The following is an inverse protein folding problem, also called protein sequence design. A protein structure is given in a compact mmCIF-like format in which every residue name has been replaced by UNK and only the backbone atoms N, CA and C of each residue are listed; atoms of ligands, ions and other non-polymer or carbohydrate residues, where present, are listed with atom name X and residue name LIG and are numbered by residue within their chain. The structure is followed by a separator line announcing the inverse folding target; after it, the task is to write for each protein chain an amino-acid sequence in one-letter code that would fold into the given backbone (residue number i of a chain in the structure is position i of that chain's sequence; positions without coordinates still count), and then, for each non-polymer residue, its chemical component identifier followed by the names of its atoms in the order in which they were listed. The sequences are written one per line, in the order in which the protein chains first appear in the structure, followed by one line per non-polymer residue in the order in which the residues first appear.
data_IF_322719737788
#
_entry.id   IF_322719737788
#
_cell.length_a   1.000
_cell.length_b   1.000
_cell.length_c   1.000
_cell.angle_alpha   90.00
_cell.angle_beta   90.00
_cell.angle_gamma   90.00
#
_symmetry.space_group_name_H-M   'P 1'
#
loop_
_entity.id
_entity.type
_entity.pdbx_description
1 polymer ?
#
# COMPACT_ATOMS: atom_id res chain seq x y z
N UNK A 1 10.04 16.14 1.28
CA UNK A 1 10.21 14.84 2.04
C UNK A 1 10.25 13.86 1.73
N UNK A 2 10.25 12.64 1.76
CA UNK A 2 9.83 11.25 1.20
C UNK A 2 9.66 10.53 2.23
N UNK A 3 8.59 10.01 3.21
CA UNK A 3 8.28 9.47 4.06
C UNK A 3 7.68 7.85 3.77
N UNK A 4 7.83 6.82 4.95
CA UNK A 4 6.97 5.54 4.85
C UNK A 4 5.91 5.71 5.88
N UNK A 5 5.75 4.30 6.61
CA UNK A 5 5.74 3.58 7.82
C UNK A 5 4.14 3.76 7.95
N UNK A 6 3.09 4.93 7.03
CA UNK A 6 1.48 4.58 7.45
C UNK A 6 1.23 3.53 6.41
N UNK A 7 1.64 3.35 5.45
CA UNK A 7 1.42 2.10 4.30
C UNK A 7 0.11 3.00 3.86
N UNK A 8 0.01 4.26 3.43
CA UNK A 8 -0.96 4.70 2.87
C UNK A 8 -0.78 6.03 2.37
N UNK A 9 -1.18 5.79 0.51
CA UNK A 9 -0.41 6.85 0.01
C UNK A 9 -1.00 8.67 0.37
N UNK A 10 0.00 9.46 0.51
CA UNK A 10 -0.19 10.85 0.90
C UNK A 10 0.94 11.77 -0.13
N UNK A 11 0.34 13.03 -0.35
CA UNK A 11 0.82 14.15 -0.68
C UNK A 11 0.12 15.12 0.08
N UNK A 12 1.01 15.91 0.91
CA UNK A 12 0.83 17.32 1.62
C UNK A 12 1.51 18.41 1.31
N UNK A 13 1.66 19.56 1.58
CA UNK A 13 2.22 20.51 1.48
C UNK A 13 2.33 21.44 2.33
N UNK A 14 3.66 21.39 3.13
CA UNK A 14 4.36 22.18 4.48
C UNK A 14 4.96 23.55 3.82
N UNK A 15 4.66 24.66 4.02
CA UNK A 15 5.39 25.78 3.18
C UNK A 15 5.60 25.37 1.99
N UNK A 16 6.77 25.47 1.28
CA UNK A 16 7.12 25.15 -0.13
C UNK A 16 7.51 23.69 -0.20
N UNK A 17 7.47 22.86 0.62
CA UNK A 17 7.97 21.29 0.77
C UNK A 17 6.53 21.06 0.53
N UNK A 18 6.72 19.78 -0.60
CA UNK A 18 5.87 18.59 -0.47
C UNK A 18 6.63 17.56 0.17
N UNK A 19 5.53 16.97 0.84
CA UNK A 19 5.28 15.93 1.85
C UNK A 19 4.81 14.65 1.36
N UNK A 20 5.72 13.50 0.97
CA UNK A 20 4.86 12.69 -0.27
C UNK A 20 5.21 11.24 0.64
N UNK A 21 3.91 10.40 0.51
CA UNK A 21 4.31 8.97 1.47
C UNK A 21 3.91 7.68 -0.26
N UNK A 22 4.69 7.05 -0.82
CA UNK A 22 4.46 6.48 -1.94
C UNK A 22 3.22 5.04 -1.62
N UNK A 23 2.97 5.21 -0.02
CA UNK A 23 2.23 4.09 0.75
C UNK A 23 2.89 2.85 0.65
N UNK A 24 2.61 1.58 0.38
CA UNK A 24 3.28 0.68 0.67
C UNK A 24 2.89 -0.99 -0.31
N UNK A 25 4.20 -1.77 -0.50
CA UNK A 25 3.91 -2.50 -1.69
C UNK A 25 3.54 -4.00 -0.80
N UNK A 26 3.51 -4.16 -0.12
CA UNK A 26 3.47 -5.40 0.89
C UNK A 26 2.32 -5.83 1.77
N UNK A 27 2.02 -4.51 2.39
CA UNK A 27 1.08 -4.17 3.73
C UNK A 27 0.18 -2.94 3.64
N UNK A 28 -0.51 -2.39 2.09
CA UNK A 28 -1.68 -1.29 2.32
C UNK A 28 -2.48 -0.94 3.04
N UNK A 29 -2.72 -0.08 3.50
CA UNK A 29 -3.64 0.16 4.36
C UNK A 29 -4.98 1.21 4.12
N UNK A 30 -6.20 0.95 4.32
CA UNK A 30 -7.29 1.94 4.03
C UNK A 30 -8.17 1.72 4.96
N UNK A 31 -8.76 3.31 5.62
CA UNK A 31 -9.52 3.14 7.00
C UNK A 31 -10.97 3.52 5.96
N UNK A 32 -11.79 2.68 5.90
CA UNK A 32 -13.39 2.48 5.32
C UNK A 32 -14.52 2.36 6.61
N UNK A 33 -15.43 3.51 5.83
CA UNK A 33 -16.30 3.48 7.28
C UNK A 33 -16.54 2.49 7.97
N UNK A 34 -16.66 0.82 7.34
CA UNK A 34 -16.65 -0.49 8.22
C UNK A 34 -15.39 -0.54 8.59
N UNK A 35 -14.12 0.24 8.72
CA UNK A 35 -13.23 -0.22 9.52
C UNK A 35 -11.89 -0.14 8.48
N UNK A 36 -10.61 -0.81 8.76
CA UNK A 36 -9.34 -0.77 8.33
C UNK A 36 -9.20 -2.22 7.44
N UNK A 37 -9.15 -2.03 6.01
CA UNK A 37 -8.91 -2.74 5.08
C UNK A 37 -7.57 -2.57 4.58
N UNK A 38 -7.00 -3.75 4.07
CA UNK A 38 -6.37 -3.98 2.78
C UNK A 38 -6.41 -4.59 1.77
N UNK A 39 -6.32 -3.27 0.89
CA UNK A 39 -6.65 -3.68 -0.68
C UNK A 39 -5.21 -4.68 -1.24
N UNK A 40 -6.05 -5.28 -2.33
CA UNK A 40 -5.63 -6.27 -3.29
C UNK A 40 -4.41 -5.84 -4.27
N UNK A 41 -4.19 -4.30 -3.96
CA UNK A 41 -3.15 -4.12 -5.12
C UNK A 41 -1.77 -3.40 -4.05
N UNK A 42 -0.48 -3.45 -4.59
CA UNK A 42 0.55 -2.98 -4.33
C UNK A 42 0.57 -1.18 -4.44
N UNK A 43 1.24 -0.33 -3.39
CA UNK A 43 0.79 1.35 -3.37
C UNK A 43 2.73 1.88 -3.72
N UNK A 44 2.88 2.12 -4.79
CA UNK A 44 4.37 3.27 -4.41
C UNK A 44 3.80 4.52 -5.35
N UNK A 45 4.98 5.31 -5.48
CA UNK A 45 4.82 6.61 -6.63
C UNK A 45 6.17 6.22 -7.30
N UNK A 46 6.08 7.02 -8.49
CA UNK A 46 7.12 7.27 -9.16
C UNK A 46 7.16 9.00 -9.59
N UNK A 47 8.23 9.45 -9.04
CA UNK A 47 8.31 10.95 -9.00
C UNK A 47 9.31 11.53 -10.09
N UNK A 48 9.46 12.45 -10.99
CA UNK A 48 10.23 12.81 -11.91
C UNK A 48 10.14 14.35 -11.45
N UNK A 49 11.33 14.78 -11.22
CA UNK A 49 12.19 16.03 -10.89
C UNK A 49 12.71 16.36 -12.36
N UNK A 50 12.24 17.45 -12.81
CA UNK A 50 12.59 18.38 -14.01
C UNK A 50 13.46 19.60 -13.66
N UNK A 51 13.06 19.99 -12.61
CA UNK A 51 13.40 21.68 -11.93
C UNK A 51 12.90 21.62 -10.71
N UNK A 52 13.16 22.62 -9.65
CA UNK A 52 12.68 22.80 -9.07
C UNK A 52 10.57 23.45 -8.83
N UNK A 53 10.77 23.89 -10.25
CA UNK A 53 9.58 24.80 -9.90
C UNK A 53 8.23 23.02 -11.06
N UNK A 54 9.24 22.43 -11.56
CA UNK A 54 8.42 20.99 -12.50
C UNK A 54 8.66 19.87 -11.35
N UNK A 55 7.36 19.19 -10.67
CA UNK A 55 8.37 17.91 -9.90
C UNK A 55 6.31 17.36 -10.24
N UNK A 56 6.40 16.10 -11.09
CA UNK A 56 5.62 15.37 -11.53
C UNK A 56 5.57 14.27 -10.48
N UNK A 57 4.40 13.72 -9.42
CA UNK A 57 4.43 12.75 -8.52
C UNK A 57 2.95 11.75 -8.96
N UNK A 58 3.49 10.84 -9.78
CA UNK A 58 2.44 9.61 -10.04
C UNK A 58 2.49 8.42 -9.10
N UNK A 59 1.36 8.88 -8.36
CA UNK A 59 1.02 7.43 -7.30
C UNK A 59 -0.05 6.31 -8.52
N UNK A 60 0.90 5.09 -8.26
CA UNK A 60 0.62 3.70 -8.74
C UNK A 60 0.06 2.67 -7.66
N UNK A 61 -0.68 1.75 -8.25
CA UNK A 61 -1.56 0.78 -7.70
C UNK A 61 -1.20 -0.38 -8.63
N UNK A 62 -0.69 -1.43 -8.37
CA UNK A 62 -0.51 -2.53 -9.20
C UNK A 62 -1.56 -4.27 -8.39
N UNK A 63 -2.82 -3.94 -8.76
CA UNK A 63 -3.08 -5.28 -8.54
C UNK A 63 -2.21 -6.72 -8.23
N UNK A 64 -2.33 -7.34 -7.37
CA UNK A 64 -2.11 -8.72 -7.41
C UNK A 64 -2.67 -10.22 -6.98
N UNK A 65 -2.45 -10.98 -7.29
CA UNK A 65 -3.57 -12.37 -7.15
C UNK A 65 -3.38 -12.93 -5.59
N UNK A 66 -4.74 -11.96 -5.17
CA UNK A 66 -4.68 -12.68 -3.76
C UNK A 66 -4.86 -14.45 -3.49
N UNK A 67 -5.00 -14.69 -4.43
CA UNK A 67 -5.34 -16.35 -3.96
C UNK A 67 -3.54 -17.06 -4.37
N UNK A 68 -3.01 -16.70 -5.15
CA UNK A 68 -1.51 -16.81 -5.44
C UNK A 68 -0.52 -16.57 -3.85
N UNK A 69 -0.92 -15.33 -3.80
CA UNK A 69 -0.33 -14.96 -1.75
C UNK A 69 -0.90 -15.38 -1.07
N UNK A 70 -1.85 -16.02 -1.03
CA UNK A 70 -2.58 -16.78 -0.04
C UNK A 70 -2.22 -18.41 -0.02
N UNK A 71 -1.75 -18.95 -1.27
CA UNK A 71 -0.68 -20.25 -1.25
C UNK A 71 0.60 -20.30 -0.87
N UNK A 72 1.02 -19.02 -1.47
CA UNK A 72 3.01 -18.70 -0.66
C UNK A 72 2.55 -18.55 0.78
N UNK A 73 1.73 -17.97 1.48
CA UNK A 73 1.88 -17.86 3.12
C UNK A 73 1.39 -19.10 3.22
N UNK A 74 0.37 -20.16 2.73
CA UNK A 74 0.13 -21.46 3.36
C UNK A 74 1.32 -22.59 3.29
N UNK A 75 2.07 -22.41 1.95
CA UNK A 75 3.49 -23.20 2.02
C UNK A 75 4.43 -22.86 2.60
N UNK A 76 4.95 -21.67 3.47
CA UNK A 76 5.48 -20.72 3.49
C UNK A 76 5.69 -21.48 5.34
N UNK A 77 6.61 -21.31 6.34
CA UNK A 77 6.77 -21.34 7.54
C UNK A 77 6.82 -20.27 8.36
N UNK A 78 6.00 -19.18 8.02
CA UNK A 78 5.74 -17.78 8.09
C UNK A 78 5.14 -18.35 9.87
N UNK A 79 5.97 -17.78 10.98
CA UNK A 79 4.54 -17.81 12.43
C UNK A 79 3.38 -17.09 11.88
N UNK A 80 2.17 -17.27 12.55
CA UNK A 80 0.94 -16.87 12.45
C UNK A 80 0.68 -16.57 10.99
N UNK A 81 1.24 -17.01 10.14
CA UNK A 81 0.61 -17.50 8.67
C UNK A 81 -1.33 -17.79 8.65
N UNK A 82 -1.72 -18.53 9.64
CA UNK A 82 -2.74 -18.37 9.65
C UNK A 82 -3.60 -17.14 9.83
N UNK A 83 -3.33 -16.44 10.75
CA UNK A 83 -4.21 -15.09 10.84
C UNK A 83 -4.03 -14.08 9.71
N UNK A 84 -2.69 -13.86 8.84
CA UNK A 84 -2.72 -13.28 7.78
C UNK A 84 -3.30 -13.66 6.59
N UNK A 85 -3.81 -15.42 6.78
CA UNK A 85 -4.48 -15.26 5.44
C UNK A 85 -5.95 -15.41 5.75
N UNK A 86 -6.25 -15.65 6.76
CA UNK A 86 -7.83 -14.88 7.61
C UNK A 86 -8.30 -14.06 7.18
N UNK A 87 -7.49 -13.01 7.03
CA UNK A 87 -7.52 -11.63 6.90
C UNK A 87 -8.37 -11.62 5.28
N UNK A 88 -7.46 -12.14 4.65
CA UNK A 88 -8.25 -12.26 3.00
C UNK A 88 -9.24 -13.22 3.07
N UNK A 89 -9.72 -14.02 3.47
CA UNK A 89 -10.46 -15.12 3.35
C UNK A 89 -11.87 -14.12 3.16
N UNK A 90 -11.87 -13.37 4.90
CA UNK A 90 -13.17 -12.30 5.14
C UNK A 90 -13.13 -11.29 4.35
N UNK A 91 -12.21 -11.03 3.47
CA UNK A 91 -12.69 -9.65 2.65
C UNK A 91 -13.32 -10.18 1.24
N UNK A 92 -13.08 -11.65 0.71
CA UNK A 92 -13.95 -11.90 -0.13
C UNK A 92 -14.75 -12.40 0.06
N UNK A 93 -15.65 -12.39 1.07
CA UNK A 93 -16.95 -12.63 1.89
C UNK A 93 -18.14 -11.53 1.93
N UNK A 94 -17.32 -10.48 1.46
CA UNK A 94 -18.29 -8.88 1.19
C UNK A 94 -17.98 -8.78 -0.31
#
# INVERSE_FOLDING_TARGET
MVGGHSHEQMLRRYGDTLVINPGSIGAPFRVAKSGPTRPAWAEYAVVEVQSRARITIDFRRTPFDVEQHIRAYAQSDMPHKHLWIKEWLDQNNE
#
